data_IF_161277272403
#
_entry.id   IF_161277272403
#
_cell.length_a   1.000
_cell.length_b   1.000
_cell.length_c   1.000
_cell.angle_alpha   90.00
_cell.angle_beta   90.00
_cell.angle_gamma   90.00
#
_symmetry.space_group_name_H-M   'P 1'
#
loop_
_entity.id
_entity.type
_entity.pdbx_description
1 polymer ?
#
# COMPACT_ATOMS: atom_id res chain seq x y z
N UNK A 1 4.21 17.39 -15.15
CA UNK A 1 2.69 17.21 -15.12
C UNK A 1 1.89 16.10 -15.45
N UNK A 2 1.07 15.97 -14.43
CA UNK A 2 0.62 14.94 -14.55
C UNK A 2 -1.17 15.22 -14.85
N UNK A 3 -1.70 15.89 -15.02
CA UNK A 3 -3.02 16.39 -15.62
C UNK A 3 -2.93 17.78 -15.64
N UNK A 4 -4.37 18.47 -16.42
CA UNK A 4 -4.73 19.87 -16.37
C UNK A 4 -6.31 19.49 -15.95
N UNK A 5 -7.09 20.66 -15.66
CA UNK A 5 -8.41 20.60 -14.95
C UNK A 5 -8.77 21.88 -15.66
N UNK A 6 -9.97 21.99 -16.94
CA UNK A 6 -10.45 23.06 -17.54
C UNK A 6 -11.76 22.97 -16.85
N UNK A 7 -12.32 24.61 -16.80
CA UNK A 7 -13.45 24.71 -16.91
C UNK A 7 -14.12 25.29 -18.12
N UNK A 8 -15.33 24.74 -18.46
CA UNK A 8 -15.65 25.65 -19.77
C UNK A 8 -17.17 26.19 -19.50
N UNK A 9 -17.80 27.25 -19.49
CA UNK A 9 -19.23 27.76 -19.71
C UNK A 9 -19.40 29.02 -20.13
N UNK A 10 -20.15 29.76 -19.52
CA UNK A 10 -20.76 31.19 -20.08
C UNK A 10 -20.05 31.88 -19.21
N UNK A 11 -19.92 33.44 -20.09
CA UNK A 11 -18.80 34.06 -19.73
C UNK A 11 -19.06 34.84 -18.57
N UNK A 12 -20.70 34.74 -18.29
CA UNK A 12 -21.19 35.30 -16.80
C UNK A 12 -21.50 34.55 -16.09
N UNK A 13 -20.82 33.25 -16.12
CA UNK A 13 -21.18 32.25 -15.08
C UNK A 13 -19.94 32.22 -14.17
N UNK A 14 -20.21 32.21 -12.80
CA UNK A 14 -18.42 31.86 -11.90
C UNK A 14 -18.26 30.10 -12.14
N UNK A 15 -16.93 29.52 -12.21
CA UNK A 15 -16.68 27.86 -12.76
C UNK A 15 -17.20 27.79 -10.63
N UNK A 16 -17.84 26.39 -10.94
CA UNK A 16 -17.75 25.84 -9.82
C UNK A 16 -16.08 25.52 -8.71
N UNK A 17 -16.68 25.28 -7.61
CA UNK A 17 -15.91 25.04 -6.34
C UNK A 17 -14.67 23.84 -7.07
N UNK A 18 -13.50 23.87 -7.59
CA UNK A 18 -12.36 23.10 -8.28
C UNK A 18 -12.36 21.93 -7.30
N UNK A 19 -12.50 20.05 -7.92
CA UNK A 19 -12.39 19.68 -7.46
C UNK A 19 -10.76 19.45 -6.84
N UNK A 20 -10.36 18.99 -5.95
CA UNK A 20 -8.96 18.80 -5.43
C UNK A 20 -8.46 17.59 -5.88
N UNK A 21 -7.08 18.04 -6.53
CA UNK A 21 -6.67 16.50 -7.56
C UNK A 21 -4.88 17.15 -6.85
N UNK A 22 -4.15 16.06 -6.72
CA UNK A 22 -3.07 15.73 -6.76
C UNK A 22 -1.99 14.81 -7.78
N UNK A 23 -0.26 15.33 -7.87
CA UNK A 23 0.26 13.97 -8.64
C UNK A 23 0.59 13.41 -7.67
N UNK A 24 0.90 11.83 -7.78
CA UNK A 24 1.98 11.17 -7.24
C UNK A 24 3.02 10.27 -8.32
N UNK A 25 3.98 10.24 -7.91
CA UNK A 25 4.87 9.42 -8.70
C UNK A 25 5.52 8.07 -7.91
N UNK A 26 4.72 6.67 -8.37
CA UNK A 26 5.67 5.35 -7.99
C UNK A 26 6.86 5.09 -9.14
N UNK A 27 8.19 5.38 -7.45
CA UNK A 27 9.37 5.21 -8.25
C UNK A 27 9.70 3.50 -7.63
N UNK A 28 9.21 2.61 -8.83
CA UNK A 28 9.67 1.24 -8.92
C UNK A 28 11.22 0.92 -8.31
N UNK A 29 12.30 1.05 -8.98
CA UNK A 29 13.43 0.44 -8.77
C UNK A 29 14.08 0.90 -7.10
N UNK A 30 13.51 2.16 -6.71
CA UNK A 30 13.52 2.67 -5.18
C UNK A 30 12.31 1.96 -4.50
N UNK A 31 11.64 1.50 -4.75
CA UNK A 31 10.43 1.41 -4.01
C UNK A 31 9.89 2.41 -3.22
N UNK A 32 9.34 3.57 -4.01
CA UNK A 32 9.12 4.84 -2.88
C UNK A 32 7.89 5.11 -4.24
N UNK A 33 7.25 6.04 -3.28
CA UNK A 33 5.93 6.72 -3.54
C UNK A 33 6.07 8.54 -3.29
N UNK A 34 6.90 9.27 -4.14
CA UNK A 34 7.01 10.80 -4.14
C UNK A 34 5.23 11.48 -4.42
N UNK A 35 5.18 12.07 -3.27
CA UNK A 35 4.27 12.88 -2.99
C UNK A 35 4.00 14.72 -2.83
N UNK A 36 3.33 15.14 -3.15
CA UNK A 36 3.24 16.55 -2.80
C UNK A 36 2.24 16.76 -1.61
N UNK A 37 2.60 17.80 -0.91
CA UNK A 37 1.75 17.89 0.20
C UNK A 37 -0.10 18.49 -0.29
N UNK A 38 -0.39 18.44 -1.75
CA UNK A 38 -1.22 18.56 -1.67
C UNK A 38 -2.01 17.02 -1.23
N UNK A 39 -1.56 16.20 -1.71
CA UNK A 39 -2.10 14.66 -1.50
C UNK A 39 -2.35 14.48 0.46
N UNK A 40 -1.92 14.94 1.36
CA UNK A 40 -1.57 14.84 2.45
C UNK A 40 -2.50 15.73 2.90
N UNK A 41 -2.67 16.98 2.36
CA UNK A 41 -3.78 18.06 2.42
C UNK A 41 -5.31 17.89 2.18
N UNK A 42 -5.74 17.31 1.16
CA UNK A 42 -6.50 16.31 0.69
C UNK A 42 -7.28 15.57 1.25
N UNK A 43 -6.11 14.53 2.32
CA UNK A 43 -6.36 13.60 3.10
C UNK A 43 -6.97 14.14 4.73
N UNK A 44 -7.12 15.68 4.75
CA UNK A 44 -6.95 16.24 6.13
C UNK A 44 -5.84 15.99 7.19
N UNK A 45 -4.34 15.87 6.57
CA UNK A 45 -3.73 15.63 7.31
C UNK A 45 -2.61 17.21 7.68
N UNK A 46 -2.44 17.52 8.48
CA UNK A 46 -1.10 18.85 8.71
C UNK A 46 -0.14 19.01 8.26
N UNK A 47 0.22 19.72 7.57
CA UNK A 47 1.30 20.04 6.83
C UNK A 47 2.75 19.70 7.79
N UNK A 48 2.81 19.73 9.27
CA UNK A 48 4.31 19.15 9.57
C UNK A 48 4.17 18.14 9.97
N UNK A 49 3.53 16.66 9.39
CA UNK A 49 3.10 15.37 9.03
C UNK A 49 3.34 15.39 7.50
N UNK A 50 3.76 16.46 6.75
CA UNK A 50 3.57 15.53 5.47
C UNK A 50 5.28 15.52 5.34
N UNK A 51 5.31 14.16 4.83
CA UNK A 51 6.15 13.34 4.17
C UNK A 51 6.42 13.52 2.87
N UNK A 52 7.09 13.81 1.92
CA UNK A 52 7.47 14.32 0.72
C UNK A 52 7.48 12.70 -0.24
N UNK A 53 7.59 11.63 1.06
CA UNK A 53 8.38 10.40 0.08
C UNK A 53 7.69 9.07 0.90
N UNK A 54 7.19 8.11 0.85
CA UNK A 54 6.94 7.10 1.43
C UNK A 54 7.33 5.61 0.54
N UNK A 55 7.40 4.76 1.71
CA UNK A 55 7.53 3.73 1.03
C UNK A 55 6.27 3.00 0.01
N UNK A 56 6.34 2.00 -0.83
CA UNK A 56 5.22 1.84 -1.47
C UNK A 56 4.36 1.07 -0.85
N UNK A 57 4.59 0.11 0.23
CA UNK A 57 3.76 -0.74 1.16
C UNK A 57 2.90 0.18 1.88
N UNK A 58 3.64 1.36 2.21
CA UNK A 58 2.69 1.87 3.19
C UNK A 58 2.09 3.03 2.77
N UNK A 59 2.23 3.86 1.20
CA UNK A 59 1.11 4.71 0.45
C UNK A 59 -0.43 4.77 0.55
N UNK A 60 -0.62 3.06 0.86
CA UNK A 60 -2.34 2.70 0.72
C UNK A 60 -2.90 2.54 2.01
N UNK A 61 -1.84 2.44 2.99
CA UNK A 61 -2.58 2.19 4.32
C UNK A 61 -3.29 3.34 4.72
N UNK A 62 -3.43 4.46 4.27
CA UNK A 62 -4.82 5.47 4.70
C UNK A 62 -5.58 5.11 4.08
N UNK A 63 -5.59 4.10 2.88
CA UNK A 63 -7.08 3.51 2.58
C UNK A 63 -8.23 3.14 3.66
N UNK A 64 -9.12 3.19 3.49
CA UNK A 64 -10.27 2.67 4.62
C UNK A 64 -10.50 1.83 3.62
N UNK A 65 -11.12 1.47 2.52
CA UNK A 65 -11.08 0.34 1.70
C UNK A 65 -10.94 0.89 0.51
N UNK A 66 -10.18 -0.24 -0.55
CA UNK A 66 -9.44 -0.40 -1.59
C UNK A 66 -9.67 -1.62 -2.25
N UNK A 67 -10.32 -1.79 -3.30
CA UNK A 67 -10.69 -3.37 -4.04
C UNK A 67 -10.01 -3.92 -5.14
N UNK A 68 -9.36 -2.88 -5.51
CA UNK A 68 -8.51 -3.40 -6.94
C UNK A 68 -7.06 -3.32 -6.94
N UNK A 69 -6.50 -3.77 -5.90
CA UNK A 69 -5.27 -4.26 -5.48
C UNK A 69 -4.51 -5.03 -6.78
N UNK A 70 -5.08 -5.90 -7.01
CA UNK A 70 -4.80 -6.87 -8.26
C UNK A 70 -4.35 -5.96 -9.38
N UNK A 71 -5.49 -5.20 -9.82
CA UNK A 71 -4.79 -4.46 -11.12
C UNK A 71 -3.91 -3.45 -10.77
N UNK A 72 -4.01 -3.28 -9.73
CA UNK A 72 -2.66 -2.16 -9.14
C UNK A 72 -1.19 -2.79 -9.35
N UNK A 73 -1.19 -3.74 -8.92
CA UNK A 73 0.12 -4.95 -8.54
C UNK A 73 0.58 -5.36 -10.30
N UNK A 74 -0.51 -5.81 -11.25
CA UNK A 74 -0.52 -6.01 -12.56
C UNK A 74 -0.04 -4.90 -13.13
N UNK A 75 -0.52 -4.15 -12.88
CA UNK A 75 -0.09 -2.34 -13.69
C UNK A 75 1.48 -2.16 -13.01
N UNK A 76 2.00 -2.12 -11.76
CA UNK A 76 3.45 -1.70 -11.29
C UNK A 76 3.89 -2.80 -11.92
N UNK A 77 3.59 -4.89 -11.90
CA UNK A 77 4.68 -5.48 -11.71
C UNK A 77 5.10 -6.46 -13.37
N UNK A 78 3.99 -6.49 -13.84
CA UNK A 78 3.36 -7.43 -15.01
C UNK A 78 3.29 -6.63 -16.40
N UNK A 79 3.08 -5.39 -16.43
CA UNK A 79 2.21 -4.41 -17.35
C UNK A 79 3.61 -3.80 -17.85
N UNK A 80 3.57 -3.80 -19.34
CA UNK A 80 4.25 -3.17 -20.28
C UNK A 80 4.47 -1.42 -19.66
N UNK A 81 5.45 -0.64 -20.84
CA UNK A 81 5.47 0.72 -20.73
C UNK A 81 4.38 1.42 -21.34
N UNK A 82 3.33 2.16 -20.87
CA UNK A 82 2.00 2.88 -20.83
C UNK A 82 0.99 2.26 -21.12
N UNK A 83 0.79 1.15 -19.92
CA UNK A 83 -0.39 0.95 -19.16
C UNK A 83 -0.76 1.44 -18.42
N UNK A 84 -2.00 1.97 -18.54
CA UNK A 84 -3.07 2.62 -17.10
C UNK A 84 -4.28 1.42 -16.71
N UNK A 85 -4.16 2.70 -15.57
CA UNK A 85 -5.33 2.11 -14.75
C UNK A 85 -6.43 3.13 -14.41
N UNK A 86 -7.39 3.30 -14.29
CA UNK A 86 -8.52 3.93 -12.97
C UNK A 86 -8.75 3.25 -12.21
N UNK A 87 -8.98 3.61 -11.33
CA UNK A 87 -9.88 2.61 -9.97
C UNK A 87 -10.22 4.13 -9.05
N UNK A 88 -10.76 3.54 -7.98
CA UNK A 88 -11.49 4.24 -6.79
C UNK A 88 -11.15 4.34 -5.26
N UNK A 89 -11.14 4.18 -4.47
CA UNK A 89 -11.14 4.01 -3.17
C UNK A 89 -11.56 4.70 -1.89
N UNK A 90 -11.76 4.79 -0.81
CA UNK A 90 -12.05 5.21 0.22
C UNK A 90 -11.41 5.64 1.29
N UNK A 91 -11.18 6.89 1.53
CA UNK A 91 -9.85 7.57 2.02
C UNK A 91 -10.28 8.64 3.35
N UNK A 92 -9.65 8.19 4.26
CA UNK A 92 -10.51 9.03 5.45
C UNK A 92 -9.65 10.48 5.37
N UNK A 93 -10.40 11.32 5.56
CA UNK A 93 -10.44 12.82 6.16
C UNK A 93 -10.08 13.04 8.04
N UNK A 94 -8.57 12.88 7.96
CA UNK A 94 -8.23 13.10 9.68
C UNK A 94 -8.74 14.46 9.84
N UNK A 95 -9.02 15.44 9.58
CA UNK A 95 -9.47 16.94 10.15
C UNK A 95 -11.00 16.69 10.49
N UNK A 96 -11.84 15.83 9.27
CA UNK A 96 -13.07 15.90 9.15
C UNK A 96 -13.73 14.90 9.88
N UNK A 97 -12.63 13.88 10.45
CA UNK A 97 -13.45 12.69 10.48
C UNK A 97 -14.80 12.10 9.76
N UNK A 98 -14.15 12.25 8.32
CA UNK A 98 -15.32 11.92 7.54
C UNK A 98 -14.34 10.75 6.03
N UNK A 99 -14.98 9.58 5.65
CA UNK A 99 -15.00 9.36 4.46
C UNK A 99 -14.85 10.24 2.77
N UNK A 100 -13.55 9.70 2.19
CA UNK A 100 -13.83 10.62 1.21
C UNK A 100 -13.32 9.62 -0.03
N UNK A 101 -14.33 10.19 -1.17
CA UNK A 101 -14.17 8.96 -2.55
C UNK A 101 -12.99 9.62 -3.08
N UNK A 102 -11.97 8.73 -3.54
CA UNK A 102 -10.98 8.96 -4.44
C UNK A 102 -10.77 8.62 -5.12
N UNK A 103 -10.60 8.87 -6.22
CA UNK A 103 -10.25 8.24 -7.56
C UNK A 103 -8.68 8.52 -8.03
N UNK A 104 -8.48 7.12 -8.22
CA UNK A 104 -6.99 7.27 -8.98
C UNK A 104 -6.52 6.84 -10.50
N UNK A 105 -6.23 7.53 -11.19
CA UNK A 105 -6.07 7.79 -12.37
C UNK A 105 -4.58 7.47 -12.83
N UNK A 106 -3.84 6.21 -13.23
CA UNK A 106 -2.38 5.77 -13.01
C UNK A 106 -2.16 5.53 -14.55
N UNK A 107 -0.55 5.86 -14.54
CA UNK A 107 -0.23 5.42 -15.80
C UNK A 107 1.15 4.54 -16.00
N UNK A 108 1.87 3.39 -16.32
CA UNK A 108 2.65 3.00 -16.25
C UNK A 108 4.19 4.23 -17.21
N UNK A 109 5.34 4.35 -16.36
CA UNK A 109 6.28 4.69 -17.27
C UNK A 109 7.75 3.95 -17.00
N UNK A 110 7.97 3.22 -18.92
CA UNK A 110 9.26 2.58 -18.32
C UNK A 110 9.81 3.16 -19.70
N UNK A 111 11.19 4.52 -19.56
CA UNK A 111 11.86 4.94 -20.69
C UNK A 111 13.03 5.29 -20.09
N UNK A 112 13.79 6.05 -21.15
CA UNK A 112 15.70 6.61 -20.41
C UNK A 112 15.50 6.80 -19.42
N UNK A 113 14.43 7.78 -19.11
CA UNK A 113 14.23 8.80 -17.80
C UNK A 113 14.00 8.17 -16.56
N UNK A 114 12.92 6.91 -16.25
CA UNK A 114 11.62 7.11 -15.55
C UNK A 114 11.47 5.63 -15.56
N UNK A 115 11.27 4.80 -14.44
CA UNK A 115 10.85 3.16 -14.69
C UNK A 115 9.59 3.23 -13.20
N UNK A 116 8.37 3.31 -13.10
CA UNK A 116 7.77 3.02 -12.55
C UNK A 116 5.96 3.47 -13.02
N UNK A 117 5.17 4.29 -11.96
CA UNK A 117 4.09 4.59 -12.94
C UNK A 117 3.44 6.40 -11.95
N UNK A 118 2.64 6.99 -12.82
CA UNK A 118 2.16 8.42 -12.66
C UNK A 118 1.14 8.22 -12.67
N UNK A 119 0.49 8.79 -11.06
CA UNK A 119 -0.79 9.15 -10.28
C UNK A 119 -1.48 10.41 -10.62
N UNK A 120 -2.70 10.29 -10.89
CA UNK A 120 -3.06 11.53 -10.31
C UNK A 120 -4.71 11.08 -9.59
N UNK A 121 -4.48 11.71 -8.43
CA UNK A 121 -5.99 11.39 -7.76
C UNK A 121 -7.00 12.89 -7.65
N UNK A 122 -7.99 12.40 -7.82
CA UNK A 122 -8.87 13.37 -7.38
C UNK A 122 -10.09 12.84 -6.20
N UNK A 123 -10.57 13.97 -5.39
CA UNK A 123 -11.40 14.08 -4.72
C UNK A 123 -12.88 13.83 -5.35
N UNK A 124 -13.16 12.79 -5.96
CA UNK A 124 -14.90 13.22 -6.31
C UNK A 124 -15.87 12.91 -5.13
N UNK A 125 -15.74 13.23 -3.41
CA UNK A 125 -15.83 13.35 -2.64
C UNK A 125 -17.66 14.33 -2.81
N UNK A 126 -19.04 13.67 -2.76
CA UNK A 126 -20.23 14.94 -2.95
C UNK A 126 -21.15 14.33 -2.47
N UNK A 127 -22.22 14.79 -2.20
CA UNK A 127 -23.59 14.30 -1.61
C UNK A 127 -24.25 13.53 -2.16
N UNK A 128 -23.76 13.21 -3.41
CA UNK A 128 -24.83 12.16 -4.68
C UNK A 128 -23.50 10.91 -4.71
N UNK A 129 -22.08 11.20 -4.05
CA UNK A 129 -21.56 9.93 -4.18
C UNK A 129 -20.79 9.44 -3.01
N UNK A 130 -21.35 8.71 -2.02
CA UNK A 130 -20.99 8.35 -0.78
C UNK A 130 -20.18 6.98 -1.55
N UNK A 131 -18.55 7.70 -0.66
CA UNK A 131 -18.07 6.30 -0.67
C UNK A 131 -18.34 5.23 0.14
N UNK A 132 -17.87 3.69 -0.74
CA UNK A 132 -18.20 2.40 -0.01
C UNK A 132 -17.28 2.37 0.96
N UNK A 133 -17.99 2.02 2.54
CA UNK A 133 -17.23 1.87 3.58
C UNK A 133 -16.84 0.75 3.34
N UNK A 134 -15.79 0.02 4.21
CA UNK A 134 -15.13 -0.71 4.56
C UNK A 134 -16.42 -1.53 5.07
N UNK A 135 -16.40 -3.15 5.24
CA UNK A 135 -17.78 -3.77 5.45
C UNK A 135 -17.39 -4.43 6.89
N UNK A 136 -18.99 -5.03 7.71
CA UNK A 136 -18.34 -5.16 8.90
C UNK A 136 -16.91 -6.44 9.04
N UNK A 137 -17.36 -7.53 8.20
CA UNK A 137 -16.99 -8.39 8.04
C UNK A 137 -15.11 -8.06 7.90
N UNK A 138 -15.11 -7.04 6.94
CA UNK A 138 -13.59 -6.63 6.93
C UNK A 138 -13.19 -5.84 8.38
N UNK A 139 -14.02 -5.01 8.79
CA UNK A 139 -13.69 -4.40 10.08
C UNK A 139 -13.33 -5.70 11.23
N UNK A 140 -14.34 -6.25 11.31
CA UNK A 140 -14.33 -8.06 12.36
C UNK A 140 -12.87 -8.49 12.00
N UNK A 141 -12.05 -8.63 11.36
CA UNK A 141 -11.51 -9.76 10.23
C UNK A 141 -10.10 -9.03 10.75
N UNK A 142 -9.73 -7.36 10.76
CA UNK A 142 -8.62 -6.68 11.29
C UNK A 142 -8.75 -6.76 12.58
N UNK A 143 -9.78 -6.50 13.00
CA UNK A 143 -9.80 -6.17 14.55
C UNK A 143 -9.03 -7.33 15.31
N UNK A 144 -10.34 -8.72 15.02
CA UNK A 144 -9.50 -10.02 15.35
C UNK A 144 -8.23 -10.30 15.00
N UNK A 145 -7.24 -10.09 14.21
CA UNK A 145 -6.17 -10.45 13.83
C UNK A 145 -4.99 -9.04 14.91
N UNK A 146 -5.89 -8.11 14.79
CA UNK A 146 -5.09 -6.91 16.01
C UNK A 146 -4.74 -7.73 17.11
N UNK A 147 -5.74 -8.21 17.35
CA UNK A 147 -5.99 -8.80 19.25
C UNK A 147 -5.57 -10.04 19.40
N UNK A 148 -4.85 -10.95 18.20
CA UNK A 148 -4.06 -12.02 18.27
C UNK A 148 -2.73 -11.49 17.59
N UNK A 149 -2.46 -10.61 17.79
CA UNK A 149 -0.96 -9.92 17.52
C UNK A 149 -0.54 -10.52 16.08
N UNK A 150 -1.27 -10.85 15.09
CA UNK A 150 -0.95 -11.58 13.54
C UNK A 150 -0.98 -10.20 13.15
N UNK A 151 -0.17 -10.41 11.86
CA UNK A 151 -0.26 -8.53 10.99
C UNK A 151 -0.17 -9.27 9.31
N UNK A 152 -1.06 -8.98 8.52
CA UNK A 152 -1.26 -9.55 7.48
C UNK A 152 -0.25 -8.55 5.88
N UNK A 153 0.51 -8.95 5.27
CA UNK A 153 0.65 -8.17 4.04
C UNK A 153 1.12 -8.96 3.01
N UNK A 154 1.54 -8.52 1.68
CA UNK A 154 1.59 -9.34 1.15
C UNK A 154 3.03 -8.83 0.29
N UNK A 155 3.96 -10.96 -0.03
CA UNK A 155 5.41 -10.46 -0.37
C UNK A 155 5.11 -10.88 -1.57
N UNK A 156 6.25 -9.90 -2.25
CA UNK A 156 6.83 -10.45 -4.04
C UNK A 156 7.43 -11.58 -3.40
N UNK A 157 7.27 -12.61 -4.20
CA UNK A 157 8.35 -13.75 -4.20
C UNK A 157 9.26 -13.86 -5.02
N UNK A 158 9.79 -12.83 -6.28
CA UNK A 158 10.35 -12.82 -7.08
C UNK A 158 12.16 -12.19 -6.18
N UNK A 159 11.71 -11.55 -4.94
CA UNK A 159 13.22 -10.90 -4.48
C UNK A 159 12.23 -11.00 -2.67
N UNK A 160 11.67 -11.25 -2.09
CA UNK A 160 11.20 -11.15 -1.32
C UNK A 160 11.22 -10.12 -0.94
N UNK A 161 10.78 -8.71 -1.59
CA UNK A 161 9.94 -8.01 -0.88
C UNK A 161 8.51 -7.95 0.25
N UNK A 162 8.31 -6.74 0.60
CA UNK A 162 6.92 -6.32 1.15
C UNK A 162 6.28 -5.46 0.16
N UNK A 163 5.08 -5.70 -0.86
CA UNK A 163 4.28 -5.21 -1.50
C UNK A 163 3.66 -3.72 -0.66
N UNK A 164 2.95 -4.59 0.31
CA UNK A 164 2.04 -4.00 1.16
C UNK A 164 1.19 -4.29 2.54
N UNK A 165 1.13 -3.88 3.48
CA UNK A 165 0.54 -4.10 4.72
C UNK A 165 -1.24 -4.20 4.29
N UNK A 166 -1.47 -5.50 4.88
CA UNK A 166 -3.32 -5.75 4.56
C UNK A 166 -4.23 -5.47 5.80
N UNK A 167 -3.44 -5.34 6.87
CA UNK A 167 -3.53 -5.38 8.17
C UNK A 167 -2.97 -3.89 8.24
N UNK A 168 -3.07 -3.08 9.79
CA UNK A 168 -2.05 -2.64 10.32
C UNK A 168 -0.63 -2.59 10.49
N UNK A 169 0.27 -2.60 10.30
CA UNK A 169 1.72 -2.55 9.70
C UNK A 169 2.04 -3.28 11.71
N UNK A 170 2.55 -4.24 11.29
CA UNK A 170 3.73 -5.23 13.13
C UNK A 170 4.51 -3.93 13.44
N UNK A 171 4.11 -3.17 15.06
CA UNK A 171 4.33 -2.52 15.54
C UNK A 171 6.50 -1.91 15.84
N UNK A 172 6.79 -3.44 15.81
CA UNK A 172 8.05 -4.15 15.86
C UNK A 172 8.88 -3.67 14.48
N UNK A 173 8.78 -3.88 13.52
CA UNK A 173 9.29 -3.54 12.14
C UNK A 173 8.89 -2.28 12.04
N UNK A 174 9.93 -1.70 11.64
CA UNK A 174 10.31 -0.38 10.63
C UNK A 174 10.10 0.15 9.38
N UNK A 175 8.50 0.09 9.46
CA UNK A 175 7.54 -0.04 8.05
C UNK A 175 8.01 1.10 7.15
N UNK A 176 8.61 2.39 7.59
CA UNK A 176 9.06 3.85 6.81
C UNK A 176 9.96 2.75 6.34
N UNK A 177 10.69 2.26 6.17
CA UNK A 177 11.70 1.45 5.28
C UNK A 177 11.28 1.47 4.08
N UNK A 178 12.37 1.61 2.74
CA UNK A 178 11.86 0.69 1.69
C UNK A 178 11.61 -0.42 1.69
N UNK A 179 10.56 -0.98 0.94
CA UNK A 179 10.32 -2.64 0.84
C UNK A 179 11.68 -3.95 0.59
N UNK A 180 12.33 -3.39 0.05
CA UNK A 180 13.37 -4.51 -0.09
C UNK A 180 14.44 -4.09 1.17
N UNK A 181 14.53 -2.86 1.95
CA UNK A 181 15.51 -3.25 3.34
C UNK A 181 14.78 -3.92 4.43
N UNK A 182 13.58 -4.12 4.71
CA UNK A 182 12.48 -4.58 5.66
C UNK A 182 12.98 -5.54 6.41
N UNK A 183 13.33 -6.40 5.70
CA UNK A 183 13.82 -8.05 5.77
C UNK A 183 15.82 -7.80 5.47
N UNK A 184 16.42 -8.67 6.22
CA UNK A 184 17.95 -9.10 6.09
C UNK A 184 17.97 -9.30 4.48
N UNK A 185 19.07 -8.80 3.78
CA UNK A 185 19.07 -9.70 2.62
C UNK A 185 19.30 -11.03 2.30
N UNK A 186 19.79 -12.18 3.30
CA UNK A 186 19.97 -13.73 3.38
C UNK A 186 18.33 -14.26 3.33
N UNK A 187 17.48 -13.07 4.36
CA UNK A 187 16.77 -13.74 4.73
C UNK A 187 15.38 -13.10 3.50
N UNK A 188 15.50 -12.38 2.65
CA UNK A 188 14.94 -11.91 1.28
C UNK A 188 15.55 -12.48 0.13
N UNK A 189 16.68 -13.05 0.40
CA UNK A 189 16.79 -14.47 -0.74
C UNK A 189 16.41 -15.42 -0.41
N UNK A 190 16.26 -16.45 0.49
CA UNK A 190 15.56 -17.04 1.34
C UNK A 190 14.28 -16.91 0.77
N UNK A 191 13.27 -16.03 1.39
CA UNK A 191 12.19 -15.55 0.58
C UNK A 191 11.99 -15.60 -0.67
N UNK A 192 12.74 -15.42 -1.47
CA UNK A 192 12.71 -15.34 -2.96
C UNK A 192 12.86 -16.67 -3.68
N UNK A 193 13.09 -17.81 -2.77
CA UNK A 193 13.14 -19.16 -3.41
C UNK A 193 11.56 -20.19 -2.78
N UNK A 194 11.00 -19.72 -1.68
CA UNK A 194 9.98 -20.18 -0.31
C UNK A 194 8.98 -20.30 -1.90
N UNK A 195 8.53 -21.49 -1.51
CA UNK A 195 6.89 -21.85 -2.43
C UNK A 195 5.91 -21.90 -0.88
N UNK A 196 5.57 -21.07 -1.27
CA UNK A 196 3.78 -20.79 -0.49
C UNK A 196 3.47 -22.31 -0.60
N UNK A 197 2.53 -22.80 0.62
CA UNK A 197 2.57 -22.61 1.96
C UNK A 197 4.34 -22.81 2.71
N UNK A 198 4.60 -21.85 3.00
CA UNK A 198 6.02 -21.64 3.99
C UNK A 198 5.56 -21.18 5.26
N UNK A 199 6.97 -21.47 6.30
CA UNK A 199 6.70 -20.93 7.85
C UNK A 199 8.21 -21.07 8.13
N UNK A 200 9.11 -19.97 8.64
CA UNK A 200 10.10 -20.10 9.08
C UNK A 200 9.98 -18.66 9.63
N UNK A 201 11.91 -18.31 10.42
CA UNK A 201 11.42 -16.64 10.72
C UNK A 201 12.64 -16.16 9.89
N UNK A 202 12.30 -14.98 9.63
CA UNK A 202 12.93 -13.75 8.92
C UNK A 202 13.54 -12.74 9.84
N UNK A 203 14.91 -12.11 9.88
CA UNK A 203 15.23 -11.18 10.40
C UNK A 203 14.51 -9.80 9.51
N UNK A 204 13.29 -8.99 10.32
CA UNK A 204 12.72 -7.46 10.44
C UNK A 204 13.54 -6.36 10.73
N UNK A 205 13.58 -5.82 9.89
CA UNK A 205 14.47 -4.28 10.40
C UNK A 205 13.75 -3.43 11.48
N UNK A 206 14.03 -3.14 12.60
CA UNK A 206 13.24 -2.18 13.75
C UNK A 206 13.51 -0.94 13.49
N UNK A 207 13.02 0.04 14.67
CA UNK A 207 13.27 1.36 14.75
C UNK A 207 14.52 1.75 15.01
N UNK A 208 15.30 0.77 16.12
CA UNK A 208 16.93 1.30 16.05
C UNK A 208 17.56 0.87 14.84
N UNK A 209 17.55 0.16 13.98
CA UNK A 209 18.27 0.48 12.87
C UNK A 209 19.08 -1.35 13.56
N UNK A 210 18.25 -2.19 14.22
CA UNK A 210 18.83 -3.45 14.28
C UNK A 210 17.52 -4.01 13.96
N UNK A 211 17.67 -5.53 13.90
CA UNK A 211 17.10 -6.36 13.72
C UNK A 211 16.19 -7.35 14.54
N UNK A 212 14.87 -7.49 14.14
CA UNK A 212 14.12 -7.94 15.47
C UNK A 212 13.69 -9.34 14.05
N UNK A 213 13.99 -10.74 14.73
CA UNK A 213 13.31 -12.00 14.68
C UNK A 213 11.97 -12.23 14.37
N UNK A 214 11.33 -12.41 13.48
CA UNK A 214 10.12 -12.25 12.97
C UNK A 214 9.55 -13.54 12.16
N UNK A 215 8.60 -14.15 12.99
CA UNK A 215 8.36 -15.20 12.55
C UNK A 215 7.24 -15.16 11.04
N UNK A 216 7.45 -15.59 9.65
CA UNK A 216 6.52 -15.08 8.93
C UNK A 216 5.98 -16.46 8.57
N UNK A 217 4.85 -16.91 7.97
CA UNK A 217 3.49 -17.94 7.88
C UNK A 217 3.97 -17.14 6.47
N UNK A 218 3.79 -17.75 5.11
CA UNK A 218 3.46 -17.57 4.06
C UNK A 218 2.59 -18.25 2.90
N UNK A 219 1.11 -18.08 2.69
CA UNK A 219 -0.09 -18.36 1.84
C UNK A 219 0.49 -18.18 0.36
N UNK A 220 -0.30 -19.08 0.31
CA UNK A 220 -0.44 -18.60 -1.96
C UNK A 220 -1.58 -17.78 -2.06
N UNK A 221 -0.94 -16.81 -2.79
CA UNK A 221 -2.17 -16.03 -3.33
C UNK A 221 -2.85 -15.83 -4.71
N UNK A 222 -4.05 -16.57 -4.96
CA UNK A 222 -4.26 -16.97 -6.16
C UNK A 222 -4.93 -15.72 -7.26
N UNK A 223 -5.01 -14.64 -6.15
CA UNK A 223 -5.46 -13.15 -7.25
C UNK A 223 -4.10 -12.90 -8.28
N UNK A 224 -2.83 -13.30 -8.03
CA UNK A 224 -2.13 -12.94 -9.05
C UNK A 224 -1.69 -14.02 -10.22
N UNK A 225 -1.98 -13.90 -11.69
CA UNK A 225 -1.77 -14.60 -12.61
C UNK A 225 -0.23 -15.27 -12.66
N UNK A 226 0.66 -14.84 -12.30
CA UNK A 226 1.94 -15.00 -12.08
C UNK A 226 2.29 -16.10 -10.84
N UNK A 227 1.80 -16.35 -9.79
CA UNK A 227 2.07 -16.51 -8.44
C UNK A 227 3.43 -16.07 -8.09
N UNK A 228 3.33 -14.58 -8.20
CA UNK A 228 4.70 -13.78 -8.17
C UNK A 228 4.23 -13.01 -6.46
N UNK A 229 3.11 -13.36 -6.01
CA UNK A 229 2.50 -12.85 -4.73
C UNK A 229 2.70 -13.72 -3.56
N UNK A 230 2.52 -13.81 -2.38
CA UNK A 230 2.30 -14.99 -1.59
C UNK A 230 1.54 -13.40 -0.62
N UNK A 231 0.63 -14.21 0.55
CA UNK A 231 0.21 -13.38 1.58
C UNK A 231 0.90 -14.00 3.04
N UNK A 232 1.73 -12.74 3.16
CA UNK A 232 2.75 -13.39 5.02
C UNK A 232 1.57 -12.75 6.06
N UNK A 233 1.91 -13.85 6.54
CA UNK A 233 1.02 -13.63 8.11
C UNK A 233 2.15 -13.52 9.17
N UNK A 234 2.53 -12.23 9.85
CA UNK A 234 3.59 -12.39 10.50
C UNK A 234 3.07 -12.29 12.11
N UNK A 235 4.39 -12.50 12.90
CA UNK A 235 4.36 -12.44 14.07
C UNK A 235 5.55 -12.43 14.63
N UNK A 236 5.40 -11.49 16.04
CA UNK A 236 6.95 -11.24 16.66
C UNK A 236 7.16 -12.88 16.98
N UNK A 237 8.72 -12.94 16.69
CA UNK A 237 9.42 -14.43 16.98
C UNK A 237 9.57 -14.19 18.63
N UNK A 238 8.52 -14.51 19.44
CA UNK A 238 9.25 -14.43 20.86
C UNK A 238 10.67 -15.85 20.63
N UNK A 239 11.16 -15.43 21.63
CA UNK A 239 13.04 -15.79 22.12
C UNK A 239 12.23 -16.96 22.50
N UNK A 240 11.05 -17.57 23.20
CA UNK A 240 10.97 -18.35 23.89
C UNK A 240 9.51 -19.10 23.47
N UNK A 241 8.46 -19.33 21.90
CA UNK A 241 8.03 -20.10 22.20
C UNK A 241 7.52 -20.76 20.76
N UNK A 242 8.18 -21.95 20.37
CA UNK A 242 8.01 -22.98 19.14
C UNK A 242 7.84 -24.08 20.26
N UNK A 243 6.87 -24.46 21.21
CA UNK A 243 6.67 -25.60 21.89
C UNK A 243 5.27 -25.87 21.71
N UNK A 244 4.58 -24.86 20.83
CA UNK A 244 2.93 -25.02 21.32
C UNK A 244 2.19 -25.95 20.36
N UNK A 245 2.83 -25.87 18.78
CA UNK A 245 1.34 -26.09 17.86
C UNK A 245 2.54 -27.11 17.24
N UNK A 246 2.45 -28.14 17.37
CA UNK A 246 2.73 -29.88 16.93
C UNK A 246 1.78 -30.24 17.63
N UNK A 247 0.41 -30.97 17.07
CA UNK A 247 -0.60 -31.62 17.13
C UNK A 247 -2.30 -31.01 17.70
N UNK A 248 -2.99 -30.85 16.76
CA UNK A 248 -3.78 -31.12 16.37
C UNK A 248 -4.86 -31.73 15.26
#
# INVERSE_FOLDING_TARGET
MHGVQYWFGPIDQDPPPRHRATGVVWDLPTELVHMTIDCTRMAGIPDAKFLPVLPLAMFWHNAERFDHHEEVYHLLYESGPKAKLRTTGTVRNHAQRCEMHWQATVRTRKDSQAHGAWGLLEDLTSMKSRPPRATLEQTAFRDYLRANGAYLGVIRVPDGSIVRWLTDPPPWIDCTRAPHEVFAPEDRARLAKATAPDDGVVRAINHNNDYTPTRIVLTPYRGCRNNQLAIGRFYRADSTTDRGLRRA
#
